data_IF_011943508837
#
_entry.id   IF_011943508837
#
_cell.length_a   1.000
_cell.length_b   1.000
_cell.length_c   1.000
_cell.angle_alpha   90.00
_cell.angle_beta   90.00
_cell.angle_gamma   90.00
#
_symmetry.space_group_name_H-M   'P 1'
#
loop_
_entity.id
_entity.type
_entity.pdbx_description
1 polymer ?
#
# COMPACT_ATOMS: atom_id res chain seq x y z
N UNK A 1 16.01 -7.21 -21.96
CA UNK A 1 15.31 -8.23 -21.42
C UNK A 1 16.36 -7.98 -20.50
N UNK A 2 15.76 -6.71 -19.43
CA UNK A 2 16.49 -7.00 -18.29
C UNK A 2 16.05 -7.50 -17.08
N UNK A 3 16.98 -8.54 -16.59
CA UNK A 3 16.50 -9.37 -15.73
C UNK A 3 16.92 -8.88 -14.08
N UNK A 4 15.81 -7.85 -13.57
CA UNK A 4 16.42 -7.84 -12.23
C UNK A 4 16.60 -8.73 -11.25
N UNK A 5 17.68 -9.01 -10.26
CA UNK A 5 17.87 -10.00 -9.71
C UNK A 5 16.86 -9.49 -8.10
N UNK A 6 15.55 -8.98 -8.01
CA UNK A 6 14.65 -8.65 -7.20
C UNK A 6 14.92 -9.86 -6.01
N UNK A 7 15.95 -9.36 -5.41
CA UNK A 7 16.24 -10.39 -4.03
C UNK A 7 15.11 -10.48 -2.93
N UNK A 8 14.80 -12.00 -2.51
CA UNK A 8 13.60 -11.85 -1.66
C UNK A 8 13.87 -10.39 -0.11
N UNK A 9 13.00 -10.09 0.37
CA UNK A 9 13.57 -9.13 1.66
C UNK A 9 13.02 -10.71 2.54
N UNK A 10 13.99 -10.40 3.65
CA UNK A 10 13.91 -11.15 5.01
C UNK A 10 13.22 -10.64 6.45
N UNK A 11 13.19 -9.13 6.38
CA UNK A 11 12.29 -8.64 7.69
C UNK A 11 12.05 -7.40 7.80
N UNK A 12 11.13 -6.95 8.18
CA UNK A 12 10.60 -5.28 8.02
C UNK A 12 11.98 -4.18 8.03
N UNK A 13 13.12 -4.40 7.89
CA UNK A 13 14.23 -2.85 8.16
C UNK A 13 14.41 -3.20 6.94
N UNK A 14 14.67 -4.57 6.15
CA UNK A 14 15.09 -4.65 4.68
C UNK A 14 13.84 -4.42 4.08
N UNK A 15 12.70 -4.08 3.94
CA UNK A 15 11.20 -3.35 3.35
C UNK A 15 11.33 -2.14 3.13
N UNK A 16 11.89 -1.39 4.77
CA UNK A 16 11.89 -0.22 4.77
C UNK A 16 13.08 0.63 4.04
N UNK A 17 14.10 -0.21 4.01
CA UNK A 17 15.57 0.31 3.27
C UNK A 17 14.95 -0.26 1.82
N UNK A 18 14.55 -0.98 1.52
CA UNK A 18 14.14 -0.89 -0.15
C UNK A 18 13.43 0.15 -0.80
N UNK A 19 12.12 0.49 0.27
CA UNK A 19 11.37 1.40 -0.25
C UNK A 19 12.07 2.64 0.09
N UNK A 20 12.77 2.97 0.73
CA UNK A 20 13.87 4.61 1.08
C UNK A 20 14.81 4.07 -0.69
N UNK A 21 15.72 2.98 -1.37
CA UNK A 21 16.23 3.27 -2.05
C UNK A 21 15.25 3.67 -3.29
N UNK A 22 14.24 2.67 -3.11
CA UNK A 22 13.55 3.34 -4.58
C UNK A 22 12.83 4.48 -4.70
N UNK A 23 12.25 5.39 -3.47
CA UNK A 23 11.89 6.55 -3.28
C UNK A 23 13.47 7.54 -3.65
N UNK A 24 14.52 7.03 -2.97
CA UNK A 24 15.89 7.96 -3.89
C UNK A 24 16.29 7.88 -5.18
N UNK A 25 15.65 6.67 -5.28
CA UNK A 25 15.54 6.97 -7.60
C UNK A 25 15.35 8.03 -7.92
N UNK A 26 14.11 8.38 -7.47
CA UNK A 26 13.29 9.76 -8.26
C UNK A 26 14.01 10.80 -8.08
N UNK A 27 13.71 11.48 -9.39
CA UNK A 27 14.78 12.79 -9.76
C UNK A 27 13.91 13.53 -9.23
N UNK A 28 14.33 15.09 -8.25
CA UNK A 28 13.84 16.05 -7.81
C UNK A 28 13.14 16.63 -9.35
N UNK A 29 12.22 16.99 -9.35
CA UNK A 29 11.31 18.01 -10.20
C UNK A 29 11.09 17.00 -11.41
N UNK A 30 11.00 15.44 -11.18
CA UNK A 30 10.13 14.55 -12.09
C UNK A 30 8.62 14.43 -11.79
N UNK A 31 7.63 13.70 -12.51
CA UNK A 31 6.48 13.80 -12.36
C UNK A 31 6.43 12.09 -11.22
N UNK A 32 7.57 11.72 -11.04
CA UNK A 32 7.69 10.78 -9.39
C UNK A 32 8.03 11.70 -8.36
N UNK A 33 8.38 12.71 -8.22
CA UNK A 33 9.27 13.86 -7.31
C UNK A 33 8.25 13.67 -5.74
N UNK A 34 8.97 12.76 -5.37
CA UNK A 34 8.21 12.75 -3.28
C UNK A 34 8.87 13.35 -2.71
N UNK A 35 9.68 14.60 -2.86
CA UNK A 35 10.57 15.28 -2.19
C UNK A 35 9.40 16.14 -1.52
N UNK A 36 8.61 16.78 -1.66
CA UNK A 36 7.79 17.67 -1.28
C UNK A 36 6.86 16.51 0.21
N UNK A 37 7.02 15.31 0.09
CA UNK A 37 5.69 14.45 1.08
C UNK A 37 6.95 14.09 1.57
N UNK A 38 8.02 14.29 2.11
CA UNK A 38 9.04 13.62 2.65
C UNK A 38 8.44 13.03 4.03
N UNK A 39 7.75 13.98 5.06
CA UNK A 39 7.10 13.42 6.19
C UNK A 39 6.09 12.66 6.53
N UNK A 40 5.54 12.72 5.74
CA UNK A 40 4.31 11.62 5.32
C UNK A 40 4.93 10.69 4.99
N UNK A 41 5.76 10.43 4.31
CA UNK A 41 6.40 8.67 3.92
C UNK A 41 6.82 8.33 4.80
N UNK A 42 7.82 9.19 5.78
CA UNK A 42 8.34 8.72 7.05
C UNK A 42 7.46 8.28 7.70
N UNK A 43 6.23 8.46 7.92
CA UNK A 43 5.16 7.99 8.26
C UNK A 43 4.23 7.26 8.24
N UNK A 44 4.40 6.88 6.99
CA UNK A 44 3.87 5.51 6.20
C UNK A 44 4.20 4.46 6.41
N UNK A 45 5.79 4.76 5.79
CA UNK A 45 6.89 3.42 5.64
C UNK A 45 7.19 3.04 7.30
N UNK A 46 6.97 3.63 8.31
CA UNK A 46 7.27 3.81 9.47
C UNK A 46 6.13 3.03 10.47
N UNK A 47 4.66 2.60 9.85
CA UNK A 47 3.70 2.21 10.12
C UNK A 47 4.15 1.04 9.36
N UNK A 48 4.65 0.48 8.93
CA UNK A 48 5.37 -1.22 8.83
C UNK A 48 5.85 -1.40 9.92
N UNK A 49 5.29 -2.17 10.85
CA UNK A 49 5.71 -2.47 12.20
C UNK A 49 6.23 -3.91 11.98
N UNK A 50 5.29 -4.59 11.48
CA UNK A 50 6.06 -6.63 11.24
C UNK A 50 6.30 -6.54 10.02
N UNK A 51 6.73 -7.87 9.89
CA UNK A 51 7.08 -8.63 8.34
C UNK A 51 6.55 -10.05 8.48
N UNK A 52 5.66 -10.00 7.32
CA UNK A 52 4.73 -11.01 7.33
C UNK A 52 5.34 -12.30 6.85
N UNK A 53 5.90 -13.16 7.48
CA UNK A 53 6.21 -14.63 6.82
C UNK A 53 5.82 -15.23 5.63
N UNK A 54 4.75 -15.02 5.11
CA UNK A 54 3.64 -15.37 3.85
C UNK A 54 4.33 -14.44 2.94
N UNK A 55 4.85 -12.78 2.74
CA UNK A 55 5.26 -12.76 2.16
C UNK A 55 6.02 -13.33 1.18
N UNK A 56 7.31 -13.90 1.66
CA UNK A 56 7.91 -14.77 0.86
C UNK A 56 7.68 -15.94 0.08
N UNK A 57 6.22 -16.74 0.68
CA UNK A 57 5.82 -17.75 -0.16
C UNK A 57 5.25 -17.54 -0.92
N UNK A 58 3.71 -16.49 -0.59
CA UNK A 58 2.94 -15.93 -1.50
C UNK A 58 3.14 -14.47 -2.40
N UNK A 59 2.49 -14.24 -2.78
CA UNK A 59 2.30 -12.69 -3.80
C UNK A 59 1.50 -12.05 -2.81
N UNK A 60 1.28 -10.61 -2.32
CA UNK A 60 0.65 -9.80 -1.29
C UNK A 60 0.83 -8.51 -1.65
N UNK A 61 -0.54 -7.61 -1.03
CA UNK A 61 -0.06 -6.18 -1.14
C UNK A 61 -0.83 -5.97 0.68
N UNK A 62 0.68 -5.15 1.04
CA UNK A 62 0.17 -4.57 2.46
C UNK A 62 -0.12 -3.00 1.68
N UNK A 63 -1.14 -2.70 2.57
CA UNK A 63 -1.57 -1.47 2.29
C UNK A 63 -1.61 -0.67 3.68
N UNK A 64 -1.68 0.73 3.57
CA UNK A 64 -1.25 1.24 5.18
C UNK A 64 -2.41 2.86 4.42
N UNK A 65 -3.04 3.31 5.72
CA UNK A 65 -3.85 4.54 5.14
C UNK A 65 -3.90 5.51 6.20
N UNK A 66 -3.76 6.91 6.61
CA UNK A 66 -3.60 7.91 7.68
C UNK A 66 -5.21 8.45 7.74
N UNK A 67 -5.69 8.08 8.35
CA UNK A 67 -7.52 8.86 8.57
C UNK A 67 -7.17 9.67 9.73
N UNK A 68 -7.92 11.27 9.21
CA UNK A 68 -8.34 11.95 9.59
C UNK A 68 -9.72 11.72 10.50
N UNK A 69 -10.46 11.87 11.71
CA UNK A 69 -12.09 12.65 11.68
C UNK A 69 -11.99 13.45 10.78
N UNK A 70 -13.65 13.45 10.73
CA UNK A 70 -13.91 14.98 9.53
C UNK A 70 -14.21 16.09 10.47
N UNK A 71 -13.29 16.84 9.63
CA UNK A 71 -13.21 18.45 10.54
C UNK A 71 -12.00 18.78 11.71
N UNK A 72 -11.12 17.64 11.78
CA UNK A 72 -10.02 17.87 12.09
C UNK A 72 -8.76 17.97 11.52
N UNK A 73 -7.47 19.20 11.23
CA UNK A 73 -6.04 18.08 10.85
C UNK A 73 -5.65 16.97 11.26
N UNK A 74 -5.70 16.61 12.09
CA UNK A 74 -4.78 15.84 12.91
C UNK A 74 -5.34 14.29 12.58
N UNK A 75 -4.28 13.42 12.07
CA UNK A 75 -4.24 12.02 12.15
C UNK A 75 -4.56 11.28 13.11
N UNK A 76 -5.85 10.73 13.34
CA UNK A 76 -6.54 10.07 14.74
C UNK A 76 -6.11 8.78 14.63
N UNK A 77 -6.03 8.13 13.28
CA UNK A 77 -5.37 6.32 12.97
C UNK A 77 -4.95 6.00 12.35
N UNK A 78 -4.47 4.90 12.25
CA UNK A 78 -3.36 4.23 11.18
C UNK A 78 -4.25 3.15 10.89
N UNK A 79 -4.52 3.02 9.64
CA UNK A 79 -5.20 1.38 9.40
C UNK A 79 -4.35 0.75 8.36
N UNK A 80 -4.61 -0.12 8.80
CA UNK A 80 -3.24 -1.41 7.91
C UNK A 80 -3.71 -2.79 7.68
N UNK A 81 -3.38 -2.94 6.46
CA UNK A 81 -4.03 -4.51 5.93
C UNK A 81 -3.31 -5.08 5.32
N UNK A 82 -3.49 -6.37 5.40
CA UNK A 82 -1.86 -7.64 4.79
C UNK A 82 -3.25 -8.50 4.06
N UNK A 83 -3.02 -8.07 2.18
CA UNK A 83 -3.99 -9.16 1.40
C UNK A 83 -2.83 -10.19 0.95
N UNK A 84 -3.17 -11.30 1.12
CA UNK A 84 -2.91 -12.41 0.00
C UNK A 84 -3.09 -12.94 -0.66
N UNK A 85 -2.58 -12.77 -2.20
CA UNK A 85 -2.96 -12.96 -3.50
C UNK A 85 -2.45 -14.53 -3.91
N UNK A 86 -3.59 -14.80 -4.99
CA UNK A 86 -3.07 -16.10 -4.88
C UNK A 86 -1.68 -16.63 -5.76
N UNK A 87 -1.46 -17.87 -5.56
CA UNK A 87 0.29 -18.08 -6.22
C UNK A 87 -0.06 -18.09 -7.56
N UNK A 88 0.31 -16.81 -8.23
CA UNK A 88 0.74 -17.01 -9.56
C UNK A 88 1.65 -15.20 -9.87
N UNK A 89 2.13 -15.36 -10.86
CA UNK A 89 2.69 -14.21 -11.08
C UNK A 89 2.31 -13.31 -11.59
N UNK A 90 1.78 -12.36 -10.87
CA UNK A 90 1.19 -10.58 -11.55
C UNK A 90 2.04 -9.78 -11.65
N UNK A 91 1.31 -9.18 -12.91
CA UNK A 91 1.56 -7.82 -13.22
C UNK A 91 0.64 -6.68 -12.36
N UNK A 92 0.57 -5.41 -12.33
CA UNK A 92 0.10 -4.97 -12.07
C UNK A 92 -1.49 -4.79 -12.32
N UNK A 93 -1.71 -4.50 -13.69
CA UNK A 93 -2.91 -5.03 -14.39
C UNK A 93 -4.05 -5.88 -13.59
N UNK A 94 -3.20 -7.20 -13.35
CA UNK A 94 -4.48 -8.18 -13.15
C UNK A 94 -4.57 -8.28 -11.72
N UNK A 95 -3.16 -7.49 -10.18
CA UNK A 95 -3.63 -7.01 -9.18
C UNK A 95 -5.00 -6.18 -9.18
N UNK A 96 -4.95 -4.88 -9.87
CA UNK A 96 -5.96 -3.90 -10.07
C UNK A 96 -7.33 -5.36 -10.22
N UNK A 97 -7.29 -6.16 -11.22
CA UNK A 97 -8.88 -6.43 -11.78
C UNK A 97 -9.10 -7.42 -10.29
N UNK A 98 -8.22 -7.99 -9.71
CA UNK A 98 -7.91 -9.30 -8.40
C UNK A 98 -8.62 -8.44 -7.45
N UNK A 99 -8.35 -7.18 -6.76
CA UNK A 99 -8.79 -6.52 -5.87
C UNK A 99 -10.29 -5.90 -6.21
N UNK A 100 -10.76 -5.20 -7.23
CA UNK A 100 -11.72 -5.00 -7.77
C UNK A 100 -12.97 -6.26 -7.69
N UNK A 101 -12.21 -7.45 -8.15
CA UNK A 101 -12.82 -8.95 -7.93
C UNK A 101 -13.16 -9.23 -6.67
N UNK A 102 -12.72 -9.05 -5.63
CA UNK A 102 -13.00 -9.04 -4.50
C UNK A 102 -13.39 -8.13 -3.84
N UNK A 103 -13.47 -6.87 -4.15
CA UNK A 103 -14.33 -5.75 -3.50
C UNK A 103 -15.79 -6.07 -4.32
N UNK A 104 -16.11 -7.04 -5.58
CA UNK A 104 -17.28 -6.90 -5.99
C UNK A 104 -17.97 -8.28 -5.16
N UNK A 105 -16.98 -9.26 -4.64
CA UNK A 105 -17.28 -10.37 -3.97
C UNK A 105 -18.22 -10.10 -2.42
N UNK A 106 -17.54 -9.06 -1.77
CA UNK A 106 -17.99 -7.98 -0.72
C UNK A 106 -19.32 -7.01 -0.54
N UNK A 107 -20.07 -7.21 -2.05
CA UNK A 107 -20.90 -6.68 -2.67
C UNK A 107 -20.60 -4.90 -2.37
N UNK A 108 -19.34 -4.77 -2.45
CA UNK A 108 -18.59 -3.55 -2.61
C UNK A 108 -18.28 -2.71 -4.40
N UNK A 109 -18.77 -1.44 -4.38
CA UNK A 109 -18.58 -1.04 -6.10
C UNK A 109 -17.23 -0.94 -6.23
N UNK A 110 -17.04 -1.07 -8.08
CA UNK A 110 -15.89 -1.08 -8.48
C UNK A 110 -15.18 0.15 -7.90
N UNK A 111 -13.77 0.28 -8.13
CA UNK A 111 -13.03 1.59 -7.89
C UNK A 111 -11.81 1.28 -9.10
N UNK A 112 -11.70 3.11 -9.42
CA UNK A 112 -10.71 3.10 -10.17
C UNK A 112 -8.85 2.49 -9.93
N UNK A 113 -8.69 3.18 -8.53
CA UNK A 113 -7.63 2.96 -7.81
C UNK A 113 -7.77 1.64 -6.80
N UNK A 114 -8.02 0.06 -7.11
CA UNK A 114 -8.28 -0.67 -5.73
C UNK A 114 -7.01 -0.91 -5.34
N UNK A 115 -5.67 -0.35 -5.70
CA UNK A 115 -4.73 -0.89 -4.95
C UNK A 115 -4.56 0.00 -3.50
N UNK A 116 -5.22 1.59 -3.41
CA UNK A 116 -5.42 1.73 -2.08
C UNK A 116 -6.37 1.73 -1.39
N UNK A 117 -6.56 1.83 0.08
CA UNK A 117 -7.81 1.42 0.80
C UNK A 117 -9.05 2.70 0.37
N UNK A 118 -9.79 1.64 0.47
CA UNK A 118 -10.96 2.78 0.06
C UNK A 118 -11.98 2.92 1.46
N UNK A 119 -12.68 3.70 1.85
CA UNK A 119 -13.52 4.58 2.42
C UNK A 119 -14.47 3.22 3.07
N UNK A 120 -14.96 2.61 1.89
CA UNK A 120 -16.05 1.93 2.22
C UNK A 120 -15.57 -0.12 2.96
N UNK A 121 -14.08 0.00 2.52
CA UNK A 121 -13.73 -1.09 3.01
C UNK A 121 -13.09 -1.05 4.43
N UNK A 122 -12.96 0.30 4.74
CA UNK A 122 -12.64 0.43 6.44
C UNK A 122 -13.96 0.47 6.99
N UNK A 123 -14.94 0.71 6.59
CA UNK A 123 -16.61 0.81 7.17
C UNK A 123 -16.76 -0.39 7.13
N UNK A 124 -16.72 -1.67 6.03
CA UNK A 124 -16.99 -2.99 6.29
C UNK A 124 -15.97 -3.53 7.00
N UNK A 125 -14.70 -3.49 6.91
CA UNK A 125 -13.86 -4.10 8.29
C UNK A 125 -14.15 -3.55 10.02
N UNK A 126 -14.83 -2.44 10.02
CA UNK A 126 -15.24 -1.83 11.36
C UNK A 126 -16.54 -2.85 11.47
N UNK A 127 -17.59 -2.67 10.47
CA UNK A 127 -18.87 -3.30 11.14
C UNK A 127 -18.42 -4.74 11.03
N UNK A 128 -17.05 -5.65 10.71
CA UNK A 128 -16.88 -7.38 10.71
C UNK A 128 -16.20 -7.53 11.87
N UNK A 129 -15.84 -6.33 12.82
CA UNK A 129 -15.00 -6.73 13.92
C UNK A 129 -13.29 -6.94 13.75
N UNK A 130 -12.93 -6.29 12.05
CA UNK A 130 -11.51 -6.51 12.04
C UNK A 130 -10.60 -4.96 12.07
N UNK A 131 -11.25 -4.09 12.33
CA UNK A 131 -10.64 -3.07 12.90
C UNK A 131 -11.21 -2.05 13.86
N UNK A 132 -10.63 -1.49 14.70
CA UNK A 132 -10.93 -0.47 15.23
C UNK A 132 -11.30 1.04 14.52
N UNK A 133 -10.64 0.84 13.26
CA UNK A 133 -10.53 2.37 12.64
C UNK A 133 -11.54 2.30 11.69
N UNK A 134 -12.27 3.98 12.15
CA UNK A 134 -13.51 4.59 11.83
C UNK A 134 -13.23 4.73 10.37
N UNK A 135 -14.07 4.95 9.53
CA UNK A 135 -14.45 5.24 8.35
C UNK A 135 -14.10 6.78 8.47
N UNK A 136 -13.08 7.36 8.00
CA UNK A 136 -13.11 8.50 7.45
C UNK A 136 -11.82 9.37 6.74
N UNK A 137 -11.79 10.73 6.42
CA UNK A 137 -10.98 11.08 5.59
C UNK A 137 -9.70 10.59 5.52
N UNK A 138 -9.02 10.05 3.94
CA UNK A 138 -8.00 9.50 4.37
C UNK A 138 -6.93 10.50 3.37
N UNK A 139 -6.10 10.88 4.64
CA UNK A 139 -5.04 11.71 4.32
C UNK A 139 -3.85 11.34 3.89
N UNK A 140 -3.39 10.04 3.74
CA UNK A 140 -2.60 9.73 2.48
C UNK A 140 -2.16 7.91 3.04
N UNK A 141 -1.69 7.23 1.90
CA UNK A 141 -1.93 5.90 1.40
C UNK A 141 -0.21 5.74 1.37
N UNK A 142 -0.32 4.03 1.33
CA UNK A 142 1.05 3.59 0.53
C UNK A 142 0.51 2.17 0.61
N UNK A 143 0.60 1.62 -0.58
CA UNK A 143 0.54 0.27 -1.03
C UNK A 143 1.87 -0.33 -1.05
N UNK A 144 2.32 -1.58 -0.92
CA UNK A 144 3.42 -1.90 -1.17
C UNK A 144 3.09 -3.59 -1.76
N UNK A 145 3.35 -3.61 -3.01
CA UNK A 145 3.28 -5.17 -3.55
C UNK A 145 4.07 -6.25 -3.39
N UNK A 146 4.16 -6.94 -2.98
CA UNK A 146 5.62 -8.56 -2.87
C UNK A 146 4.64 -8.98 -3.83
N UNK A 147 6.15 -9.62 -4.42
CA UNK A 147 6.19 -10.97 -5.17
C UNK A 147 6.76 -12.18 -4.29
N UNK A 148 6.28 -13.13 -3.66
CA UNK A 148 7.37 -14.12 -3.12
C UNK A 148 8.33 -13.18 -2.61
N UNK A 149 8.43 -12.38 -1.27
CA UNK A 149 9.36 -11.51 -0.77
C UNK A 149 9.61 -10.29 -1.67
N UNK A 150 9.85 -10.48 -3.14
CA UNK A 150 10.69 -9.28 -3.32
C UNK A 150 9.74 -8.20 -3.37
N UNK A 151 10.49 -7.30 -2.76
CA UNK A 151 9.02 -6.00 -3.77
C UNK A 151 9.06 -5.28 -5.08
N UNK A 152 8.36 -5.86 -5.75
CA UNK A 152 7.39 -5.12 -7.22
C UNK A 152 7.01 -3.82 -7.07
N UNK A 153 6.21 -3.26 -6.67
CA UNK A 153 5.83 -2.14 -7.36
C UNK A 153 5.21 -1.14 -5.35
N UNK A 154 5.49 -0.02 -5.01
CA UNK A 154 4.84 0.99 -4.32
C UNK A 154 4.17 1.87 -4.58
N UNK A 155 2.56 2.15 -4.45
CA UNK A 155 2.40 3.38 -4.41
C UNK A 155 2.21 4.19 -3.27
N UNK A 156 2.10 5.44 -3.64
CA UNK A 156 1.83 6.66 -2.43
C UNK A 156 0.39 7.27 -2.71
N UNK A 157 -0.44 7.62 -2.10
CA UNK A 157 -1.59 8.83 -2.42
C UNK A 157 -1.05 9.79 -0.80
N UNK A 158 -1.06 10.75 -1.78
CA UNK A 158 -1.30 12.56 -0.84
C UNK A 158 -2.49 13.22 -1.57
N UNK A 159 -3.72 13.00 -0.59
CA UNK A 159 -4.70 14.02 -1.10
C UNK A 159 -5.29 13.46 -2.40
N UNK A 160 -5.18 14.09 -3.53
CA UNK A 160 -5.42 13.87 -5.11
C UNK A 160 -4.11 13.55 -5.32
N UNK A 161 -3.00 13.42 -5.46
CA UNK A 161 -1.79 13.59 -6.09
C UNK A 161 -1.55 11.79 -5.56
N UNK A 162 -1.07 10.89 -6.48
CA UNK A 162 -0.89 9.53 -6.50
C UNK A 162 0.58 9.27 -7.46
N UNK A 163 1.33 8.47 -7.11
CA UNK A 163 2.42 7.98 -7.63
C UNK A 163 2.69 6.50 -7.52
N UNK A 164 3.27 5.73 -8.54
CA UNK A 164 3.32 4.60 -8.62
C UNK A 164 4.94 4.06 -9.06
N UNK A 165 5.46 3.82 -7.70
CA UNK A 165 7.27 3.56 -8.13
C UNK A 165 7.54 2.07 -8.15
N UNK A 166 8.01 1.18 -9.52
CA UNK A 166 8.75 0.25 -9.62
C UNK A 166 9.67 0.20 -8.61
N UNK A 167 9.62 -0.75 -7.88
CA UNK A 167 11.27 -1.92 -7.68
C UNK A 167 11.93 -2.25 -7.87
#
# INVERSE_FOLDING_TARGET
MVLFNVKPLKDVLQVKSEIEKIIARQKRGSEDDLSAFRGEIDELVSALTEFYPEWKKLPALFRVARVKNGGTTDIVAVYRENLLLPDVKHDLDLILNMLNHMRKEKGLPEVKMPLFVQPDEMALARKEGKSDVAPGEIASQMAVVFQKGALMWIGFVFGRDYVLLRG
#
